data_IF_597418164069
#
_entry.id   IF_597418164069
#
_cell.length_a   1.000
_cell.length_b   1.000
_cell.length_c   1.000
_cell.angle_alpha   90.00
_cell.angle_beta   90.00
_cell.angle_gamma   90.00
#
_symmetry.space_group_name_H-M   'P 1'
#
loop_
_entity.id
_entity.type
_entity.pdbx_description
1 polymer ?
#
# COMPACT_ATOMS: atom_id res chain seq x y z
N UNK A 1 -7.85 -11.13 -5.07
CA UNK A 1 -7.43 -10.84 -6.59
C UNK A 1 -7.44 -9.37 -6.46
N UNK A 2 -6.58 -9.01 -7.99
CA UNK A 2 -6.75 -7.79 -8.87
C UNK A 2 -7.26 -8.22 -10.09
N UNK A 3 -8.53 -7.57 -10.87
CA UNK A 3 -8.75 -7.12 -12.14
C UNK A 3 -9.04 -5.84 -12.03
N UNK A 4 -8.53 -5.48 -13.21
CA UNK A 4 -8.82 -4.63 -14.52
C UNK A 4 -10.31 -4.34 -15.29
N UNK A 5 -10.75 -5.33 -15.58
CA UNK A 5 -11.53 -5.78 -15.81
C UNK A 5 -13.01 -6.80 -15.25
N UNK A 6 -13.74 -6.55 -14.56
CA UNK A 6 -14.55 -6.82 -13.59
C UNK A 6 -15.51 -7.95 -15.29
N UNK A 7 -15.66 -7.16 -16.28
CA UNK A 7 -16.71 -7.95 -16.77
C UNK A 7 -16.27 -8.80 -17.43
N UNK A 8 -14.93 -9.59 -17.70
CA UNK A 8 -14.44 -10.27 -18.35
C UNK A 8 -14.05 -11.95 -17.26
N UNK A 9 -14.38 -11.60 -16.02
CA UNK A 9 -14.83 -12.39 -14.53
C UNK A 9 -15.58 -13.51 -15.39
N UNK A 10 -15.73 -15.07 -15.03
CA UNK A 10 -16.25 -15.67 -14.74
C UNK A 10 -17.45 -15.51 -13.63
N UNK A 11 -18.82 -15.22 -14.15
CA UNK A 11 -20.25 -15.12 -13.56
C UNK A 11 -20.27 -15.86 -12.01
N UNK A 12 -19.50 -17.30 -12.26
CA UNK A 12 -19.38 -18.40 -11.39
C UNK A 12 -18.22 -17.98 -10.11
N UNK A 13 -17.70 -16.96 -10.59
CA UNK A 13 -16.91 -16.48 -9.32
C UNK A 13 -17.70 -15.22 -8.37
N UNK A 14 -18.26 -14.54 -9.37
CA UNK A 14 -18.65 -13.40 -8.75
C UNK A 14 -19.95 -13.46 -8.04
N UNK A 15 -20.41 -14.77 -7.60
CA UNK A 15 -21.73 -15.41 -7.19
C UNK A 15 -21.79 -15.36 -5.69
N UNK A 16 -22.48 -14.29 -4.68
CA UNK A 16 -22.90 -14.44 -3.11
C UNK A 16 -22.07 -16.27 -2.84
N UNK A 17 -21.30 -16.33 -1.57
CA UNK A 17 -20.75 -16.89 -0.99
C UNK A 17 -19.31 -17.43 -1.63
N UNK A 18 -19.06 -16.77 -2.79
CA UNK A 18 -17.49 -17.46 -2.89
C UNK A 18 -16.61 -16.04 -2.85
N UNK A 19 -16.63 -14.99 -2.86
CA UNK A 19 -16.01 -14.09 -2.90
C UNK A 19 -16.44 -12.86 -1.89
N UNK A 20 -15.83 -12.65 -0.52
CA UNK A 20 -16.80 -12.18 0.27
C UNK A 20 -16.91 -10.30 0.69
N UNK A 21 -15.84 -9.73 -0.65
CA UNK A 21 -16.01 -8.74 -1.02
C UNK A 21 -14.92 -7.91 -2.20
N UNK A 22 -15.98 -6.96 -2.72
CA UNK A 22 -15.61 -6.91 -4.33
C UNK A 22 -15.43 -5.18 -3.69
N UNK A 23 -14.21 -5.13 -4.01
CA UNK A 23 -13.50 -3.44 -3.91
C UNK A 23 -13.05 -3.33 -5.27
N UNK A 24 -13.64 -1.82 -5.36
CA UNK A 24 -13.67 -1.44 -6.88
C UNK A 24 -12.62 -0.24 -6.30
N UNK A 25 -11.24 0.27 -7.26
CA UNK A 25 -10.67 1.38 -7.62
C UNK A 25 -10.88 2.27 -8.63
N UNK A 26 -11.76 3.18 -8.05
CA UNK A 26 -11.84 4.22 -9.42
C UNK A 26 -10.44 4.95 -9.01
N UNK A 27 -10.20 5.86 -10.79
CA UNK A 27 -9.27 6.54 -10.94
C UNK A 27 -9.64 7.64 -9.52
N UNK A 28 -8.25 8.59 -9.06
CA UNK A 28 -8.14 8.93 -8.05
C UNK A 28 -9.04 10.67 -8.63
N UNK A 29 -9.94 11.05 -7.71
CA UNK A 29 -10.16 12.45 -7.64
C UNK A 29 -9.43 13.52 -7.33
N UNK A 30 -9.38 14.91 -7.57
CA UNK A 30 -8.29 16.22 -6.91
C UNK A 30 -7.99 15.39 -5.32
N UNK A 31 -9.41 15.42 -4.62
CA UNK A 31 -8.95 15.17 -3.11
C UNK A 31 -7.94 13.81 -2.75
N UNK A 32 -8.31 12.70 -3.65
CA UNK A 32 -7.34 11.45 -3.32
C UNK A 32 -6.03 11.75 -4.64
N UNK A 33 -6.04 12.33 -5.54
CA UNK A 33 -4.53 12.52 -5.68
C UNK A 33 -3.23 12.43 -4.61
N UNK A 34 -2.97 11.62 -4.38
CA UNK A 34 -2.10 11.30 -3.62
C UNK A 34 -0.61 12.00 -4.35
N UNK A 35 -0.17 13.33 -3.76
CA UNK A 35 1.22 13.64 -4.23
C UNK A 35 2.45 12.43 -3.93
N UNK A 36 2.10 11.19 -4.72
CA UNK A 36 3.20 10.50 -4.56
C UNK A 36 4.65 11.46 -4.87
N UNK A 37 5.16 12.14 -5.41
CA UNK A 37 6.34 12.83 -5.64
C UNK A 37 7.02 13.53 -4.62
N UNK A 38 5.99 13.51 -3.31
CA UNK A 38 6.20 14.52 -2.44
C UNK A 38 6.79 13.07 -1.60
N UNK A 39 6.14 11.58 -1.30
CA UNK A 39 6.49 10.84 -0.73
C UNK A 39 8.01 10.33 -1.09
N UNK A 40 8.13 10.49 -2.30
CA UNK A 40 9.20 9.44 -3.08
C UNK A 40 10.38 10.50 -2.43
N UNK A 41 10.33 11.96 -2.49
CA UNK A 41 11.11 12.91 -2.10
C UNK A 41 11.38 12.40 -0.58
N UNK A 42 10.60 11.91 0.18
CA UNK A 42 10.82 11.39 1.80
C UNK A 42 11.32 10.31 1.89
N UNK A 43 11.29 9.97 0.75
CA UNK A 43 12.35 8.01 0.50
C UNK A 43 13.64 8.11 -0.15
N UNK A 44 14.63 9.20 0.52
CA UNK A 44 16.17 9.24 -0.39
C UNK A 44 16.74 7.77 -0.21
N UNK A 45 17.00 6.80 -1.41
CA UNK A 45 17.97 5.73 -1.12
C UNK A 45 17.07 4.22 -1.05
N UNK A 46 15.76 4.42 -1.24
CA UNK A 46 14.98 3.01 -1.16
C UNK A 46 15.21 2.53 -2.46
N UNK A 47 15.06 0.97 -1.77
CA UNK A 47 14.72 0.50 -3.56
C UNK A 47 13.23 -0.07 -3.46
N UNK A 48 13.27 -0.85 -4.93
CA UNK A 48 11.74 -1.11 -5.36
C UNK A 48 10.97 -1.79 -4.47
N UNK A 49 11.62 -2.69 -3.78
CA UNK A 49 10.92 -3.40 -2.17
C UNK A 49 10.54 -2.55 -1.38
N UNK A 50 11.07 -1.67 -0.86
CA UNK A 50 10.93 -1.05 0.40
C UNK A 50 9.30 0.03 -0.33
N UNK A 51 9.34 0.39 -1.85
CA UNK A 51 8.55 1.17 -2.26
C UNK A 51 7.32 0.42 -2.42
N UNK A 52 7.35 -1.14 -2.61
CA UNK A 52 6.08 -2.17 -2.85
C UNK A 52 5.46 -2.32 -1.71
N UNK A 53 6.33 -2.30 -0.26
CA UNK A 53 6.47 -2.73 1.25
C UNK A 53 5.59 -1.51 1.57
N UNK A 54 5.64 -0.07 1.26
CA UNK A 54 4.70 1.86 1.53
C UNK A 54 3.51 1.05 1.09
N UNK A 55 3.13 0.93 -0.56
CA UNK A 55 2.14 1.01 -1.35
C UNK A 55 1.21 -0.62 -0.49
N UNK A 56 2.24 -1.44 -0.26
CA UNK A 56 1.27 -2.30 0.80
C UNK A 56 0.78 -2.21 2.17
N UNK A 57 1.68 -1.26 3.00
CA UNK A 57 1.28 -0.95 4.23
C UNK A 57 0.50 -0.01 4.30
N UNK A 58 -0.05 1.19 2.98
CA UNK A 58 -0.59 1.95 3.15
C UNK A 58 -2.28 1.65 2.65
N UNK A 59 -2.05 0.39 1.93
CA UNK A 59 -3.43 -0.02 1.53
C UNK A 59 -3.67 -0.72 3.07
N UNK A 60 -3.10 -1.10 3.84
CA UNK A 60 -3.81 -2.12 5.01
C UNK A 60 -4.07 -1.09 5.98
N UNK A 61 -3.80 0.32 6.16
CA UNK A 61 -4.19 1.47 6.63
C UNK A 61 -5.71 1.69 6.69
N UNK A 62 -6.19 1.81 5.43
CA UNK A 62 -7.10 2.12 4.94
C UNK A 62 -8.14 1.21 5.08
N UNK A 63 -7.63 0.10 5.05
CA UNK A 63 -8.10 -1.99 5.22
C UNK A 63 -8.95 -1.57 6.75
N UNK A 64 -7.82 -1.07 7.57
CA UNK A 64 -8.61 -0.97 9.02
C UNK A 64 -9.28 -0.19 9.45
N UNK A 65 -8.94 0.81 8.95
CA UNK A 65 -10.18 1.85 9.08
C UNK A 65 -11.36 1.99 8.37
N UNK A 66 -11.70 0.78 7.66
CA UNK A 66 -13.11 0.21 6.71
C UNK A 66 -12.91 1.33 5.75
N UNK A 67 -12.06 1.80 5.38
CA UNK A 67 -12.22 3.01 4.05
C UNK A 67 -11.53 1.62 2.95
N UNK A 68 -12.65 2.53 1.58
CA UNK A 68 -12.22 2.12 0.67
C UNK A 68 -11.12 2.59 -0.54
N UNK A 69 -10.66 3.97 0.00
CA UNK A 69 -10.03 4.63 -0.50
C UNK A 69 -9.02 5.00 0.33
N UNK A 70 -7.37 4.71 -0.21
CA UNK A 70 -6.03 5.32 0.08
C UNK A 70 -6.13 6.60 -0.02
N UNK A 71 -5.79 7.31 1.63
CA UNK A 71 -5.12 8.95 1.57
C UNK A 71 -4.02 9.18 1.71
N UNK A 72 -3.44 10.33 1.43
CA UNK A 72 -2.26 10.46 1.37
C UNK A 72 -1.45 10.40 3.18
N UNK A 73 -2.41 10.68 4.20
CA UNK A 73 -1.81 10.27 4.83
C UNK A 73 -1.23 8.61 5.47
N UNK A 74 -2.25 7.99 4.86
CA UNK A 74 -1.66 6.69 4.93
C UNK A 74 -0.44 6.47 4.28
N UNK A 75 0.02 6.67 2.74
CA UNK A 75 1.13 6.78 3.03
C UNK A 75 2.19 7.30 3.57
N UNK A 76 2.13 8.72 3.82
CA UNK A 76 3.29 8.88 5.38
C UNK A 76 3.11 8.70 6.26
N UNK A 77 2.35 7.61 7.23
CA UNK A 77 2.21 6.23 8.20
C UNK A 77 2.86 5.48 7.53
N UNK A 78 2.72 4.54 6.37
CA UNK A 78 3.72 3.31 5.98
C UNK A 78 4.63 4.08 5.54
N UNK A 79 5.35 5.00 5.00
CA UNK A 79 6.38 5.63 5.24
C UNK A 79 7.27 5.51 6.54
N UNK A 80 6.99 6.10 7.76
CA UNK A 80 7.37 6.19 8.34
C UNK A 80 7.56 4.65 9.30
N UNK A 81 6.98 3.63 9.15
CA UNK A 81 7.17 2.33 9.12
C UNK A 81 7.72 1.42 8.91
N UNK A 82 8.13 1.76 7.51
CA UNK A 82 8.79 1.08 6.78
C UNK A 82 10.40 1.57 7.46
N UNK A 83 10.59 2.77 6.84
CA UNK A 83 11.80 3.55 7.17
C UNK A 83 12.37 2.97 8.64
N UNK A 84 11.55 2.76 9.88
CA UNK A 84 11.79 2.53 11.28
C UNK A 84 12.35 1.22 10.53
N UNK A 85 11.74 0.24 10.82
CA UNK A 85 12.11 -1.23 10.45
C UNK A 85 13.34 -1.30 9.72
N UNK A 86 13.65 -0.55 8.55
CA UNK A 86 15.06 -0.74 7.82
C UNK A 86 15.88 -0.06 8.65
N UNK A 87 15.91 0.84 9.17
CA UNK A 87 17.04 1.59 10.51
C UNK A 87 17.37 0.22 11.42
N UNK A 88 16.21 -0.41 11.79
CA UNK A 88 16.63 -1.54 13.27
C UNK A 88 17.43 -2.46 12.40
N UNK A 89 16.90 -2.62 11.52
CA UNK A 89 18.05 -4.16 10.57
C UNK A 89 19.35 -3.76 10.53
N UNK A 90 19.41 -2.40 9.78
CA UNK A 90 20.88 -2.32 9.71
C UNK A 90 21.30 -1.45 10.74
N UNK A 91 20.51 -1.74 11.98
CA UNK A 91 21.49 -1.38 13.01
C UNK A 91 21.71 -2.95 13.79
N UNK A 92 21.41 -4.05 13.77
CA UNK A 92 21.09 -5.21 14.24
C UNK A 92 22.20 -5.82 13.41
N UNK A 93 22.56 -5.67 12.00
CA UNK A 93 23.58 -6.15 10.99
C UNK A 93 24.66 -5.58 11.50
N UNK A 94 24.64 -4.30 11.71
CA UNK A 94 25.94 -3.63 12.41
C UNK A 94 26.46 -3.86 13.39
N UNK A 95 25.68 -4.38 14.39
CA UNK A 95 25.95 -5.38 15.75
C UNK A 95 26.21 -6.33 15.57
N UNK A 96 26.05 -7.33 14.46
CA UNK A 96 26.59 -8.42 14.53
C UNK A 96 27.80 -8.47 13.58
N UNK A 97 28.35 -7.82 12.92
CA UNK A 97 29.59 -7.67 11.82
C UNK A 97 30.72 -6.76 12.73
N UNK A 98 30.38 -6.60 13.74
CA UNK A 98 31.36 -5.49 15.02
C UNK A 98 31.25 -6.60 15.88
#
# INVERSE_FOLDING_TARGET
MATNRIDILDSALLRPGRIDRKIEFPPPNEEARINLRKIAETMPGSSGAEVKGVCTEAGMYALRERRVHVTQEDFEMAVAKIMQRDSEKNMSIKKLFK
#
